data_IF_785349608215
#
_entry.id   IF_785349608215
#
_cell.length_a   1.000
_cell.length_b   1.000
_cell.length_c   1.000
_cell.angle_alpha   90.00
_cell.angle_beta   90.00
_cell.angle_gamma   90.00
#
_symmetry.space_group_name_H-M   'P 1'
#
loop_
_entity.id
_entity.type
_entity.pdbx_description
1 polymer ?
#
# COMPACT_ATOMS: atom_id res chain seq x y z
N UNK A 1 5.60 9.39 9.99
CA UNK A 1 5.69 9.22 8.78
C UNK A 1 7.05 7.77 8.34
N UNK A 2 7.96 7.16 9.22
CA UNK A 2 8.95 6.36 8.72
C UNK A 2 8.27 5.01 8.80
N UNK A 3 7.71 4.71 10.25
CA UNK A 3 6.41 3.81 10.09
C UNK A 3 5.36 3.17 9.01
N UNK A 4 4.72 4.21 9.13
CA UNK A 4 3.81 4.39 7.59
C UNK A 4 4.42 4.10 5.87
N UNK A 5 5.93 4.54 5.65
CA UNK A 5 6.43 4.38 4.84
C UNK A 5 6.75 2.90 4.55
N UNK A 6 7.21 2.21 6.14
CA UNK A 6 7.95 1.02 6.06
C UNK A 6 6.35 -0.05 6.05
N UNK A 7 5.55 0.37 6.09
CA UNK A 7 4.42 -0.45 5.99
C UNK A 7 3.85 -0.97 4.42
N UNK A 8 4.11 0.22 3.95
CA UNK A 8 3.77 0.46 2.30
C UNK A 8 4.52 -0.38 2.04
N UNK A 9 6.19 -0.41 1.79
CA UNK A 9 6.71 -1.03 1.27
C UNK A 9 6.69 -2.67 1.73
N UNK A 10 6.41 -2.85 2.86
CA UNK A 10 6.56 -4.30 3.06
C UNK A 10 4.83 -4.73 2.30
N UNK A 11 3.64 -4.29 2.35
CA UNK A 11 2.46 -4.54 1.79
C UNK A 11 2.76 -4.85 0.09
N UNK A 12 3.42 -3.32 -0.16
CA UNK A 12 3.68 -3.62 -1.75
C UNK A 12 4.36 -5.04 -2.11
N UNK A 13 5.90 -5.27 -1.16
CA UNK A 13 6.45 -6.54 -1.79
C UNK A 13 5.40 -7.78 -1.88
N UNK A 14 4.56 -7.99 -0.60
CA UNK A 14 3.72 -8.95 -0.27
C UNK A 14 2.67 -8.86 -1.33
N UNK A 15 2.34 -7.55 -2.25
CA UNK A 15 1.39 -7.65 -3.24
C UNK A 15 2.13 -8.35 -4.47
N UNK A 16 3.21 -7.57 -4.79
CA UNK A 16 4.27 -8.63 -6.30
C UNK A 16 4.53 -9.72 -5.46
N UNK A 17 4.82 -10.35 -4.88
CA UNK A 17 4.92 -11.47 -4.66
C UNK A 17 3.83 -12.77 -5.07
N UNK A 18 2.76 -12.29 -4.03
CA UNK A 18 1.56 -12.76 -4.70
C UNK A 18 0.98 -12.73 -6.24
N UNK A 19 0.72 -11.66 -6.90
CA UNK A 19 0.60 -11.50 -7.62
C UNK A 19 1.83 -12.21 -8.78
N UNK A 20 2.71 -11.86 -8.46
CA UNK A 20 3.63 -13.36 -9.09
C UNK A 20 3.10 -14.99 -9.47
N UNK A 21 2.44 -15.25 -8.13
CA UNK A 21 2.46 -16.93 -7.86
C UNK A 21 0.65 -17.04 -8.74
N UNK A 22 0.04 -15.98 -8.14
CA UNK A 22 -1.78 -16.34 -7.89
C UNK A 22 -2.23 -15.29 -9.38
N UNK A 23 -1.28 -14.33 -9.85
CA UNK A 23 -1.76 -13.55 -10.98
C UNK A 23 -2.27 -12.29 -10.30
N UNK A 24 -2.15 -11.39 -11.28
CA UNK A 24 -2.75 -9.57 -10.19
C UNK A 24 -4.41 -9.47 -10.16
N UNK A 25 -5.08 -10.38 -10.49
CA UNK A 25 -6.55 -10.77 -11.03
C UNK A 25 -7.30 -11.94 -9.60
N UNK A 26 -6.29 -12.11 -9.08
CA UNK A 26 -6.36 -13.14 -7.74
C UNK A 26 -7.14 -12.49 -6.95
N UNK A 27 -8.16 -12.98 -6.17
CA UNK A 27 -8.80 -12.60 -5.26
C UNK A 27 -7.82 -11.78 -3.67
N UNK A 28 -6.45 -12.70 -3.83
CA UNK A 28 -5.70 -12.07 -2.55
C UNK A 28 -5.07 -11.48 -3.15
N UNK A 29 -4.38 -11.09 -4.31
CA UNK A 29 -3.52 -9.98 -5.09
C UNK A 29 -4.58 -8.64 -4.41
N UNK A 30 -6.15 -8.67 -5.70
CA UNK A 30 -6.85 -7.58 -5.26
C UNK A 30 -7.31 -7.49 -3.78
N UNK A 31 -6.93 -8.17 -2.57
CA UNK A 31 -7.22 -7.80 -1.34
C UNK A 31 -5.65 -7.19 -0.75
N UNK A 32 -4.73 -7.95 -0.98
CA UNK A 32 -3.22 -6.71 -0.56
C UNK A 32 -3.31 -5.29 -1.61
N UNK A 33 -3.87 -5.52 -2.63
CA UNK A 33 -3.57 -3.99 -3.52
C UNK A 33 -5.04 -2.77 -2.91
N UNK A 34 -5.87 -3.17 -2.29
CA UNK A 34 -7.07 -2.49 -1.56
C UNK A 34 -5.88 -1.85 -0.27
N UNK A 35 -5.49 -3.32 0.30
CA UNK A 35 -4.68 -2.55 1.87
C UNK A 35 -3.87 -1.46 1.51
N UNK A 36 -2.84 -1.62 0.34
CA UNK A 36 -2.00 -0.59 -0.31
C UNK A 36 -2.34 0.31 -0.46
N UNK A 37 -3.50 0.80 -1.02
CA UNK A 37 -3.90 1.72 -1.49
C UNK A 37 -4.71 2.75 -0.23
N UNK A 38 -5.15 2.17 0.31
CA UNK A 38 -5.91 2.26 1.84
C UNK A 38 -4.23 3.14 2.53
N UNK A 39 -2.73 1.92 2.09
CA UNK A 39 -2.05 2.97 3.28
C UNK A 39 -1.42 4.16 2.22
N UNK A 40 -1.48 4.31 1.02
CA UNK A 40 -1.23 5.26 0.15
C UNK A 40 -1.93 6.55 0.32
N UNK A 41 -3.79 6.13 0.42
CA UNK A 41 -4.20 7.32 0.75
C UNK A 41 -3.70 8.24 2.12
N UNK A 42 -4.13 7.00 3.05
CA UNK A 42 -3.24 7.58 4.50
C UNK A 42 -2.01 8.83 4.79
N UNK A 43 -0.85 7.89 3.69
CA UNK A 43 0.50 8.79 3.60
C UNK A 43 0.31 9.99 2.93
N UNK A 44 -0.34 9.83 1.44
CA UNK A 44 -1.08 11.46 1.26
C UNK A 44 -1.85 12.50 2.09
N UNK A 45 -2.60 11.99 2.53
CA UNK A 45 -3.46 12.93 3.75
C UNK A 45 -2.20 13.01 4.72
N UNK A 46 -1.70 12.32 4.87
CA UNK A 46 -0.15 13.00 6.45
C UNK A 46 0.62 14.45 5.30
N UNK A 47 0.94 13.97 3.89
CA UNK A 47 1.62 14.68 3.44
C UNK A 47 0.86 16.15 3.42
N UNK A 48 -0.31 16.36 3.03
CA UNK A 48 -1.12 17.20 2.45
C UNK A 48 -1.22 18.19 3.71
N UNK A 49 -1.48 17.56 4.93
CA UNK A 49 -2.05 18.43 6.06
C UNK A 49 -0.17 18.97 6.84
N UNK A 50 0.84 18.55 6.39
CA UNK A 50 1.88 19.21 5.93
C UNK A 50 2.19 20.49 5.34
N UNK A 51 1.81 20.46 4.47
CA UNK A 51 1.92 21.79 3.23
C UNK A 51 0.87 22.31 3.68
N UNK A 52 0.03 22.09 4.70
CA UNK A 52 -1.25 23.32 5.12
C UNK A 52 -0.62 24.04 6.36
N UNK A 53 -0.13 23.90 7.19
CA UNK A 53 0.86 24.59 7.97
C UNK A 53 1.87 25.48 7.91
#
# INVERSE_FOLDING_TARGET
MLKLKREIELVRSKMIEVASVNGFTSKESIQISRKLDTLLNMYQMVLENRTKT
#
